data_IF_794111388390
#
_entry.id   IF_794111388390
#
_cell.length_a   1.000
_cell.length_b   1.000
_cell.length_c   1.000
_cell.angle_alpha   90.00
_cell.angle_beta   90.00
_cell.angle_gamma   90.00
#
_symmetry.space_group_name_H-M   'P 1'
#
loop_
_entity.id
_entity.type
_entity.pdbx_description
1 polymer ?
#
# COMPACT_ATOMS: atom_id res chain seq x y z
N UNK A 1 -23.69 -17.07 -4.91
CA UNK A 1 -21.70 -16.39 -5.21
C UNK A 1 -21.64 -15.59 -3.73
N UNK A 2 -19.67 -15.72 -3.93
CA UNK A 2 -19.00 -15.52 -2.74
C UNK A 2 -19.12 -13.59 -2.55
N UNK A 3 -19.13 -13.09 -1.38
CA UNK A 3 -19.63 -11.75 -1.05
C UNK A 3 -18.22 -10.91 -0.54
N UNK A 4 -17.75 -10.01 -1.39
CA UNK A 4 -16.80 -9.49 -0.64
C UNK A 4 -16.85 -7.88 -0.13
N UNK A 5 -16.42 -7.24 1.00
CA UNK A 5 -16.93 -6.42 1.66
C UNK A 5 -15.85 -5.17 1.84
N UNK A 6 -15.59 -4.19 0.77
CA UNK A 6 -14.44 -3.51 1.21
C UNK A 6 -14.48 -2.43 2.01
N UNK A 7 -14.13 -1.97 2.98
CA UNK A 7 -14.21 -1.05 4.09
C UNK A 7 -12.92 -0.07 3.95
N UNK A 8 -13.46 1.19 3.97
CA UNK A 8 -12.87 2.35 3.23
C UNK A 8 -12.78 2.06 1.51
N UNK A 9 -13.12 3.20 0.70
CA UNK A 9 -13.41 3.45 -0.54
C UNK A 9 -13.05 4.65 -1.23
N UNK A 10 -11.48 4.99 -0.45
CA UNK A 10 -10.90 5.98 -1.17
C UNK A 10 -10.25 5.49 -2.29
N UNK A 11 -8.72 6.09 -2.46
CA UNK A 11 -8.41 5.46 -3.78
C UNK A 11 -7.68 4.22 -3.88
N UNK A 12 -7.50 3.48 -2.63
CA UNK A 12 -6.95 2.18 -3.00
C UNK A 12 -8.11 1.21 -2.78
N UNK A 13 -9.20 1.54 -2.29
CA UNK A 13 -10.74 0.74 -2.41
C UNK A 13 -11.47 0.59 -3.69
N UNK A 14 -10.97 1.46 -4.20
CA UNK A 14 -11.39 2.17 -5.85
C UNK A 14 -10.75 1.54 -6.56
N UNK A 15 -9.51 1.50 -6.71
CA UNK A 15 -8.31 0.55 -7.01
C UNK A 15 -8.86 -0.95 -7.10
N UNK A 16 -8.78 -1.19 -6.00
CA UNK A 16 -9.04 -2.87 -5.64
C UNK A 16 -10.40 -3.31 -6.39
N UNK A 17 -11.27 -2.47 -7.00
CA UNK A 17 -12.57 -2.78 -7.28
C UNK A 17 -11.92 -3.85 -8.77
N UNK A 18 -10.95 -3.30 -9.44
CA UNK A 18 -10.42 -3.35 -10.79
C UNK A 18 -10.06 -4.52 -10.56
N UNK A 19 -9.48 -5.35 -9.84
CA UNK A 19 -8.70 -6.54 -9.60
C UNK A 19 -9.67 -7.73 -9.51
N UNK A 20 -11.06 -7.57 -8.95
CA UNK A 20 -11.69 -8.18 -8.56
C UNK A 20 -12.97 -8.44 -9.67
N UNK A 21 -13.12 -10.27 -9.57
CA UNK A 21 -13.46 -10.94 -10.89
C UNK A 21 -14.65 -11.87 -9.85
N UNK A 22 -15.18 -12.52 -10.62
CA UNK A 22 -16.46 -13.13 -10.39
C UNK A 22 -16.92 -13.37 -8.86
N UNK A 23 -17.00 -12.05 -7.88
CA UNK A 23 -17.44 -11.79 -6.48
C UNK A 23 -18.39 -11.02 -6.69
N UNK A 24 -19.15 -10.79 -5.92
CA UNK A 24 -20.69 -9.77 -5.08
C UNK A 24 -19.52 -8.71 -4.81
N UNK A 25 -19.59 -7.45 -5.06
CA UNK A 25 -18.66 -6.45 -4.53
C UNK A 25 -19.98 -5.70 -3.61
N UNK A 26 -19.64 -5.20 -2.24
CA UNK A 26 -19.66 -4.13 -1.28
C UNK A 26 -18.95 -3.23 -1.33
N UNK A 27 -19.38 -1.70 -0.89
CA UNK A 27 -18.22 -1.33 -0.15
C UNK A 27 -18.96 -0.07 1.14
N UNK A 28 -17.92 0.13 1.66
CA UNK A 28 -18.14 1.17 3.27
C UNK A 28 -17.25 1.20 3.54
N UNK A 29 -17.44 3.02 3.56
CA UNK A 29 -16.80 3.84 3.98
C UNK A 29 -17.37 5.05 5.16
N UNK A 30 -16.69 5.21 5.77
CA UNK A 30 -16.76 6.34 6.87
C UNK A 30 -18.36 6.15 7.72
N UNK A 31 -19.61 7.01 7.48
CA UNK A 31 -20.53 6.67 8.21
C UNK A 31 -21.65 6.74 6.76
N UNK A 32 -21.06 6.37 5.79
CA UNK A 32 -21.89 5.90 4.87
C UNK A 32 -22.74 4.64 4.53
N UNK A 33 -23.31 4.05 4.44
CA UNK A 33 -23.80 2.71 4.32
C UNK A 33 -23.28 1.61 3.63
N UNK A 34 -23.30 0.12 3.38
CA UNK A 34 -22.73 -0.72 3.00
C UNK A 34 -23.83 -0.87 1.84
N UNK A 35 -22.96 -0.07 0.72
CA UNK A 35 -23.66 -0.68 -0.56
C UNK A 35 -22.77 -1.69 -1.79
N UNK A 36 -24.11 -2.24 -2.41
CA UNK A 36 -23.87 -3.24 -3.69
C UNK A 36 -23.34 -2.22 -4.91
N UNK A 37 -21.80 -2.39 -5.50
CA UNK A 37 -21.97 -1.90 -6.12
C UNK A 37 -22.50 -2.67 -7.22
N UNK A 38 -23.11 -3.31 -7.81
CA UNK A 38 -24.24 -3.78 -8.86
C UNK A 38 -25.33 -3.47 -8.78
N UNK A 39 -25.97 -3.69 -7.96
CA UNK A 39 -27.75 -3.66 -7.51
C UNK A 39 -28.00 -2.49 -6.87
N UNK A 40 -27.17 -1.39 -6.35
CA UNK A 40 -27.32 -0.36 -5.65
C UNK A 40 -28.02 -0.43 -4.01
N UNK A 41 -28.25 -1.71 -3.83
CA UNK A 41 -28.77 -2.11 -2.37
C UNK A 41 -28.01 -2.07 -1.50
N UNK A 42 -28.58 -1.03 -0.44
CA UNK A 42 -27.77 -0.69 1.00
C UNK A 42 -28.05 -0.85 2.30
N UNK A 43 -26.92 -1.43 3.45
CA UNK A 43 -27.42 -1.41 4.58
C UNK A 43 -26.70 -1.21 5.52
N UNK A 44 -27.29 -0.95 6.37
CA UNK A 44 -27.09 0.28 7.58
C UNK A 44 -25.40 -0.48 8.32
N UNK A 45 -25.96 -1.93 8.52
CA UNK A 45 -24.86 -2.69 9.32
C UNK A 45 -24.31 -3.39 8.17
N UNK A 46 -23.01 -3.22 8.20
CA UNK A 46 -21.57 -4.19 8.06
C UNK A 46 -21.70 -5.69 7.73
N UNK A 47 -22.82 -5.90 9.04
CA UNK A 47 -22.61 -7.52 9.71
C UNK A 47 -23.93 -8.62 8.58
N UNK A 48 -24.81 -7.56 8.38
CA UNK A 48 -25.72 -8.01 7.97
C UNK A 48 -25.54 -8.45 6.24
N UNK A 49 -24.46 -7.71 5.47
CA UNK A 49 -23.89 -7.97 4.62
C UNK A 49 -23.55 -9.65 4.23
N UNK A 50 -23.22 -10.09 5.36
CA UNK A 50 -22.46 -11.76 5.81
C UNK A 50 -21.71 -11.79 4.35
N UNK A 51 -20.32 -10.70 4.63
CA UNK A 51 -19.55 -11.21 3.48
C UNK A 51 -18.27 -11.81 3.72
N UNK A 52 -18.29 -13.32 2.95
CA UNK A 52 -17.38 -14.04 2.83
C UNK A 52 -16.00 -13.73 3.58
N UNK A 53 -15.54 -12.54 2.09
CA UNK A 53 -14.16 -11.83 2.91
C UNK A 53 -14.37 -10.40 2.96
N UNK A 54 -13.66 -9.52 3.68
CA UNK A 54 -13.57 -8.31 4.27
C UNK A 54 -12.15 -7.59 4.07
N UNK A 55 -11.86 -6.53 3.14
CA UNK A 55 -11.19 -5.93 2.24
C UNK A 55 -10.92 -4.87 2.79
N UNK A 56 -10.01 -4.59 3.62
CA UNK A 56 -9.72 -3.73 4.51
C UNK A 56 -8.44 -2.56 4.05
N UNK A 57 -9.65 -1.31 3.49
CA UNK A 57 -8.85 -0.10 2.87
C UNK A 57 -8.41 1.13 3.08
N UNK A 58 -8.51 0.89 5.03
CA UNK A 58 -8.27 2.48 5.80
C UNK A 58 -7.48 2.74 5.71
N UNK A 59 -7.32 4.39 6.25
CA UNK A 59 -6.16 4.95 6.21
C UNK A 59 -5.39 3.98 7.42
N UNK A 60 -3.86 4.00 7.28
CA UNK A 60 -3.67 3.68 8.23
C UNK A 60 -1.70 3.92 8.54
N UNK A 61 -1.82 5.88 8.43
CA UNK A 61 -1.37 6.57 8.76
C UNK A 61 -1.70 7.65 9.78
N UNK A 62 -0.93 7.79 10.89
CA UNK A 62 -1.10 9.09 11.87
C UNK A 62 0.13 9.47 12.27
N UNK A 63 0.21 11.27 12.00
CA UNK A 63 1.17 11.87 12.66
C UNK A 63 2.84 11.51 11.69
N UNK A 64 2.66 10.94 10.31
CA UNK A 64 3.80 10.32 9.54
C UNK A 64 4.18 9.03 9.87
N UNK A 65 3.75 8.22 10.31
CA UNK A 65 4.09 6.98 11.29
C UNK A 65 3.06 5.52 11.21
N UNK A 66 3.37 4.79 10.20
CA UNK A 66 2.68 3.83 10.51
C UNK A 66 1.37 3.57 11.92
N UNK A 67 0.37 3.45 11.72
CA UNK A 67 -1.01 3.50 12.61
C UNK A 67 -2.04 2.28 12.36
N UNK A 68 -1.78 1.17 13.10
CA UNK A 68 -2.22 -0.11 12.49
C UNK A 68 -4.25 -0.15 13.37
N UNK A 69 -4.36 0.68 13.89
CA UNK A 69 -5.59 0.61 15.28
C UNK A 69 -6.99 0.29 14.74
N UNK A 70 -6.76 1.55 13.57
CA UNK A 70 -8.00 1.57 13.18
C UNK A 70 -7.97 -0.11 11.76
N UNK A 71 -7.21 -0.45 11.44
CA UNK A 71 -6.98 -1.46 10.56
C UNK A 71 -7.23 -2.95 11.30
N UNK A 72 -6.80 -3.07 12.70
CA UNK A 72 -7.17 -3.84 13.96
C UNK A 72 -8.01 -3.80 14.03
N UNK A 73 -8.91 -2.30 14.37
CA UNK A 73 -10.80 -2.66 15.04
C UNK A 73 -11.56 -3.52 13.70
N UNK A 74 -11.23 -3.26 12.28
CA UNK A 74 -11.67 -4.17 11.46
C UNK A 74 -11.23 -5.75 11.04
N UNK A 75 -10.06 -5.93 11.46
CA UNK A 75 -9.89 -7.12 11.59
C UNK A 75 -10.80 -8.05 12.12
N UNK A 76 -10.38 -7.26 13.57
CA UNK A 76 -11.53 -7.71 14.75
C UNK A 76 -12.96 -8.06 14.26
N UNK A 77 -13.33 -6.96 13.66
CA UNK A 77 -14.85 -7.07 13.44
C UNK A 77 -15.43 -7.75 12.22
N UNK A 78 -14.18 -8.21 11.43
CA UNK A 78 -14.52 -9.29 10.34
C UNK A 78 -14.53 -10.54 11.10
N UNK A 79 -13.41 -10.91 11.87
CA UNK A 79 -13.46 -12.24 12.20
C UNK A 79 -14.52 -12.56 13.50
N UNK A 80 -15.39 -11.52 13.87
CA UNK A 80 -16.46 -11.40 14.57
C UNK A 80 -17.69 -12.32 13.73
N UNK A 81 -17.58 -11.48 12.41
CA UNK A 81 -18.57 -12.11 11.32
C UNK A 81 -18.14 -12.95 10.77
N UNK A 82 -17.06 -13.85 11.29
CA UNK A 82 -16.93 -15.09 10.80
C UNK A 82 -16.08 -14.96 9.22
N UNK A 83 -15.53 -13.53 8.62
CA UNK A 83 -15.27 -13.47 7.41
C UNK A 83 -13.96 -13.57 7.62
N UNK A 84 -13.32 -14.11 6.32
CA UNK A 84 -11.55 -13.97 5.94
C UNK A 84 -11.39 -12.32 5.43
N UNK A 85 -9.81 -11.99 6.16
CA UNK A 85 -9.92 -10.71 6.44
C UNK A 85 -8.58 -10.54 5.25
N UNK A 86 -8.60 -9.38 4.36
CA UNK A 86 -7.39 -9.41 3.54
C UNK A 86 -7.15 -7.80 3.78
N UNK A 87 -6.12 -7.29 3.86
CA UNK A 87 -5.19 -5.95 4.09
C UNK A 87 -4.80 -5.65 3.12
N UNK A 88 -5.32 -4.56 2.75
CA UNK A 88 -4.65 -3.51 1.66
C UNK A 88 -3.61 -2.08 2.12
N UNK A 89 -4.16 -1.56 3.70
CA UNK A 89 -3.63 -0.82 4.52
C UNK A 89 -1.95 -1.32 4.72
N UNK A 90 -1.05 -0.09 4.63
CA UNK A 90 0.57 -0.55 4.83
C UNK A 90 0.58 -1.24 6.18
N UNK A 91 1.37 -2.41 6.58
CA UNK A 91 1.74 -2.78 7.99
C UNK A 91 3.01 -2.45 7.73
N UNK A 92 3.84 -2.64 9.40
CA UNK A 92 4.59 -2.35 9.83
C UNK A 92 5.61 -3.63 9.66
N UNK A 93 7.07 -3.64 9.55
CA UNK A 93 8.11 -4.55 9.27
C UNK A 93 7.24 -5.75 10.59
N UNK A 94 7.26 -5.29 11.79
CA UNK A 94 7.26 -6.22 12.60
C UNK A 94 5.98 -6.55 13.12
N UNK A 95 4.34 -6.60 12.74
CA UNK A 95 3.49 -6.90 12.64
C UNK A 95 2.98 -8.45 12.91
N UNK A 96 2.31 -8.26 13.70
CA UNK A 96 2.24 -9.63 14.56
C UNK A 96 0.87 -10.25 14.38
N UNK A 97 -0.12 -10.18 13.58
CA UNK A 97 -1.44 -10.70 13.32
C UNK A 97 -0.73 -11.59 12.50
N UNK A 98 -1.71 -12.96 12.91
CA UNK A 98 -1.85 -13.78 12.04
C UNK A 98 -3.38 -14.05 11.83
N UNK A 99 -3.37 -15.01 10.32
CA UNK A 99 -4.59 -15.22 9.71
C UNK A 99 -4.76 -14.17 9.07
N UNK A 100 -4.17 -13.16 8.49
CA UNK A 100 -5.00 -12.13 7.86
C UNK A 100 -4.08 -12.74 6.16
N UNK A 101 -5.09 -11.94 5.17
CA UNK A 101 -4.70 -12.10 3.71
C UNK A 101 -3.63 -11.00 3.44
N UNK A 102 -2.33 -10.51 3.45
CA UNK A 102 -1.37 -9.06 3.13
C UNK A 102 -2.03 -9.01 1.41
N UNK A 103 -2.27 -7.92 1.01
CA UNK A 103 -2.04 -7.07 -0.32
C UNK A 103 -1.92 -5.89 -0.20
N UNK A 104 -0.56 -5.74 -0.17
CA UNK A 104 -0.57 -4.21 -0.14
C UNK A 104 -0.84 -3.66 -1.42
N UNK A 105 -0.96 -2.52 -1.23
CA UNK A 105 -0.94 -1.67 -2.28
C UNK A 105 -0.38 -0.67 -2.69
N UNK A 106 -0.17 -0.68 -4.44
CA UNK A 106 1.42 -0.09 -5.28
C UNK A 106 0.38 0.96 -6.01
N UNK A 107 -0.84 1.43 -5.73
CA UNK A 107 -1.18 2.51 -6.52
C UNK A 107 -0.08 4.01 -6.29
N UNK A 108 -0.57 4.78 -7.19
CA UNK A 108 0.17 5.95 -6.95
C UNK A 108 -0.97 7.34 -6.82
N UNK A 109 -1.42 8.01 -6.48
CA UNK A 109 -1.94 9.26 -6.93
C UNK A 109 -2.33 9.46 -8.49
N UNK A 110 -1.39 9.53 -9.40
CA UNK A 110 -1.79 9.60 -10.87
C UNK A 110 -2.06 8.23 -11.69
N UNK A 111 -1.30 7.15 -10.74
CA UNK A 111 -2.29 5.65 -11.49
C UNK A 111 -2.06 4.73 -10.66
N UNK A 112 -3.91 4.65 -10.71
CA UNK A 112 -4.81 3.55 -9.90
C UNK A 112 -4.64 2.04 -10.56
N UNK A 113 -3.40 1.85 -11.42
CA UNK A 113 -2.87 0.58 -12.23
C UNK A 113 -1.97 0.14 -10.93
N UNK A 114 -1.84 -0.78 -10.63
CA UNK A 114 -0.62 -1.40 -10.05
C UNK A 114 0.04 -2.35 -10.78
N UNK A 115 1.23 -1.86 -10.97
CA UNK A 115 2.32 -2.38 -11.59
C UNK A 115 2.62 -4.10 -11.28
N UNK A 116 2.37 -4.18 -10.20
CA UNK A 116 2.66 -5.49 -9.11
C UNK A 116 1.64 -6.17 -8.63
N UNK A 117 0.94 -6.97 -8.46
CA UNK A 117 0.00 -7.72 -7.94
C UNK A 117 1.37 -8.83 -6.93
N UNK A 118 1.40 -8.57 -5.32
CA UNK A 118 1.69 -8.91 -4.09
C UNK A 118 0.95 -9.85 -3.41
N UNK A 119 0.79 -10.84 -2.70
CA UNK A 119 0.07 -11.26 -1.65
C UNK A 119 0.48 -12.67 -0.67
N UNK A 120 0.16 -12.34 0.19
CA UNK A 120 0.51 -13.20 1.07
C UNK A 120 0.02 -14.42 1.05
N UNK A 121 1.27 -15.59 1.33
CA UNK A 121 0.31 -16.63 1.02
C UNK A 121 -0.90 -17.59 1.59
N UNK A 122 -1.41 -16.59 2.60
CA UNK A 122 -2.82 -16.68 3.21
C UNK A 122 -3.94 -17.03 2.02
N UNK A 123 -4.11 -15.24 1.14
CA UNK A 123 -4.80 -15.65 0.04
C UNK A 123 -4.94 -16.68 -1.08
N UNK A 124 -3.51 -17.64 -1.18
CA UNK A 124 -4.16 -18.45 -1.70
C UNK A 124 -4.68 -19.86 -0.76
N UNK A 125 -4.44 -19.60 0.74
CA UNK A 125 -4.74 -21.04 1.56
C UNK A 125 -6.26 -21.13 1.32
N UNK A 126 -7.14 -19.65 2.09
CA UNK A 126 -8.03 -19.06 2.38
C UNK A 126 -9.21 -19.10 0.56
N UNK A 127 -8.21 -19.48 -0.81
CA UNK A 127 -9.10 -19.38 -1.59
C UNK A 127 -9.19 -17.79 -2.13
N UNK A 128 -8.67 -16.73 -1.78
CA UNK A 128 -9.62 -15.71 -2.06
C UNK A 128 -8.40 -15.41 -3.80
N UNK A 129 -7.60 -15.72 -3.75
CA UNK A 129 -6.61 -15.19 -4.92
C UNK A 129 -7.84 -15.91 -6.38
N UNK A 130 -9.22 -17.07 -6.33
CA UNK A 130 -9.73 -17.32 -7.34
C UNK A 130 -10.50 -15.82 -7.93
N UNK A 131 -10.29 -14.71 -7.47
CA UNK A 131 -11.63 -13.98 -7.16
C UNK A 131 -10.92 -12.78 -7.65
N UNK A 132 -9.41 -13.00 -7.61
CA UNK A 132 -8.23 -11.25 -8.24
C UNK A 132 -8.01 -12.13 -9.23
N UNK A 133 -7.52 -11.14 -10.46
CA UNK A 133 -6.49 -11.14 -11.36
C UNK A 133 -5.36 -12.03 -11.57
N UNK A 134 -5.13 -12.45 -12.61
CA UNK A 134 -3.52 -13.26 -13.04
C UNK A 134 -2.74 -12.63 -12.82
N UNK A 135 -1.71 -13.42 -12.72
CA UNK A 135 -0.26 -12.60 -12.04
C UNK A 135 0.25 -12.37 -10.53
N UNK A 136 -0.47 -12.81 -9.34
CA UNK A 136 -0.30 -12.64 -8.36
C UNK A 136 1.44 -13.56 -7.88
N UNK A 137 1.82 -12.76 -7.24
CA UNK A 137 3.36 -13.12 -6.52
C UNK A 137 2.73 -13.68 -5.45
N UNK A 138 2.96 -14.61 -4.44
CA UNK A 138 2.82 -15.18 -3.70
C UNK A 138 3.73 -15.14 -2.34
N UNK A 139 3.63 -14.69 -1.25
CA UNK A 139 5.17 -14.65 -0.22
C UNK A 139 4.41 -15.07 1.06
N UNK A 140 5.24 -15.05 1.93
CA UNK A 140 5.08 -15.00 3.40
C UNK A 140 4.75 -13.82 3.63
N UNK A 141 3.52 -13.58 4.88
CA UNK A 141 3.23 -12.31 5.39
C UNK A 141 4.45 -11.14 5.45
N UNK A 142 5.47 -11.92 6.13
CA UNK A 142 6.75 -10.61 6.59
C UNK A 142 7.43 -10.41 4.62
N UNK A 143 7.49 -11.30 4.16
CA UNK A 143 8.22 -11.02 2.77
C UNK A 143 7.37 -10.11 2.20
N UNK A 144 5.92 -10.40 2.27
CA UNK A 144 5.15 -9.25 1.41
C UNK A 144 5.10 -7.74 2.05
N UNK A 145 5.06 -7.31 3.48
CA UNK A 145 5.62 -6.57 3.88
C UNK A 145 6.73 -5.61 3.73
N UNK A 146 8.04 -6.69 3.85
CA UNK A 146 9.48 -5.97 2.92
C UNK A 146 9.13 -5.68 1.41
N UNK A 147 8.57 -6.04 0.69
CA UNK A 147 8.50 -6.23 -0.34
C UNK A 147 7.71 -4.59 -0.81
N UNK A 148 6.65 -4.37 0.28
CA UNK A 148 6.30 -2.87 0.18
C UNK A 148 6.95 -2.26 0.66
N UNK A 149 6.76 -2.00 2.22
CA UNK A 149 8.43 -1.20 2.43
C UNK A 149 9.83 -0.96 1.84
N UNK A 150 10.37 -1.67 0.95
CA UNK A 150 12.03 -1.54 0.96
C UNK A 150 11.75 -1.20 -1.06
N UNK A 151 10.07 -1.60 -1.79
CA UNK A 151 9.84 -0.78 -2.66
C UNK A 151 9.94 0.94 -2.64
N UNK A 152 8.89 1.30 -1.34
CA UNK A 152 9.04 2.78 -1.25
C UNK A 152 9.87 3.34 -0.74
N UNK A 153 11.03 2.48 -0.01
CA UNK A 153 12.33 2.83 0.80
C UNK A 153 13.36 3.30 -0.54
N UNK A 154 13.21 2.20 -1.60
CA UNK A 154 14.52 2.35 -2.72
C UNK A 154 13.85 3.64 -3.70
N UNK A 155 12.74 3.94 -3.98
CA UNK A 155 12.71 5.43 -4.32
C UNK A 155 12.04 6.35 -3.51
N UNK A 156 12.38 6.27 -2.55
CA UNK A 156 12.70 7.51 -1.62
C UNK A 156 14.32 7.54 -1.50
N UNK A 157 14.83 6.88 -1.37
CA UNK A 157 16.45 6.83 -0.98
C UNK A 157 16.98 7.21 -2.88
N UNK A 158 16.46 6.96 -3.74
CA UNK A 158 16.67 7.04 -5.09
C UNK A 158 16.63 9.13 -5.34
N UNK A 159 14.92 9.38 -4.89
CA UNK A 159 14.35 10.32 -4.94
C UNK A 159 15.71 11.66 -3.94
N UNK A 160 16.74 11.07 -3.00
CA UNK A 160 16.91 12.15 -2.33
C UNK A 160 18.34 11.59 -2.41
N UNK A 161 19.07 10.59 -3.22
CA UNK A 161 20.35 10.89 -4.32
C UNK A 161 20.66 11.51 -5.66
N UNK A 162 19.13 11.76 -6.09
CA UNK A 162 19.25 12.74 -7.14
C UNK A 162 19.00 14.05 -6.77
N UNK A 163 18.99 14.11 -5.84
CA UNK A 163 18.75 15.30 -4.46
C UNK A 163 20.09 15.94 -4.60
N UNK A 164 20.62 14.81 -3.97
CA UNK A 164 22.33 15.24 -3.54
C UNK A 164 22.85 15.72 -5.02
N UNK A 165 23.38 15.13 -5.94
CA UNK A 165 23.48 15.13 -7.21
C UNK A 165 23.39 16.45 -7.73
N UNK A 166 22.38 17.30 -7.43
CA UNK A 166 21.88 18.42 -7.66
C UNK A 166 22.53 19.90 -6.49
N UNK A 167 22.92 19.24 -5.34
CA UNK A 167 23.09 19.59 -4.39
C UNK A 167 24.71 20.22 -4.64
N UNK A 168 25.14 19.52 -5.90
CA UNK A 168 27.07 19.54 -6.24
C UNK A 168 27.15 19.43 -7.75
N UNK A 169 26.12 20.19 -8.46
CA UNK A 169 25.75 20.34 -9.76
C UNK A 169 25.71 21.72 -10.42
N UNK A 170 26.40 22.34 -11.15
CA UNK A 170 25.49 23.47 -11.71
C UNK A 170 24.66 23.51 -12.87
N UNK A 171 24.73 22.43 -13.58
CA UNK A 171 23.81 21.46 -14.69
C UNK A 171 23.41 20.57 -14.30
N UNK A 172 22.45 20.54 -13.08
CA UNK A 172 21.45 19.52 -12.70
C UNK A 172 21.14 18.69 -14.25
N UNK A 173 20.36 19.03 -15.28
CA UNK A 173 19.76 18.52 -16.11
C UNK A 173 20.56 17.14 -16.88
N UNK A 174 22.03 18.17 -17.64
CA UNK A 174 22.85 17.06 -17.85
C UNK A 174 23.38 16.65 -17.39
N UNK A 175 23.91 16.37 -15.73
CA UNK A 175 24.08 15.55 -15.17
C UNK A 175 23.51 14.46 -14.67
N UNK A 176 22.22 14.66 -14.46
CA UNK A 176 21.26 13.46 -14.33
C UNK A 176 21.08 12.58 -15.69
N UNK A 177 20.59 13.63 -16.96
CA UNK A 177 20.62 12.61 -18.03
C UNK A 177 22.30 11.25 -17.80
N UNK A 178 23.32 12.00 -17.87
CA UNK A 178 24.52 11.48 -18.47
C UNK A 178 24.35 10.35 -17.14
N UNK A 179 24.15 10.94 -16.09
CA UNK A 179 24.10 9.44 -15.09
C UNK A 179 22.95 8.38 -15.11
N UNK A 180 21.93 9.16 -15.80
CA UNK A 180 20.58 8.13 -16.49
C UNK A 180 20.40 6.93 -17.95
N UNK A 181 21.97 7.66 -18.13
CA UNK A 181 22.24 6.90 -19.65
C UNK A 181 22.86 5.77 -19.15
N UNK A 182 23.62 5.23 -18.18
CA UNK A 182 23.94 4.05 -17.63
C UNK A 182 22.76 2.77 -17.47
N UNK A 183 22.30 2.07 -18.43
CA UNK A 183 21.15 1.34 -18.45
C UNK A 183 21.11 0.81 -16.83
N UNK A 184 21.79 0.38 -16.00
CA UNK A 184 21.73 -0.16 -14.25
C UNK A 184 20.70 0.36 -13.54
N UNK A 185 21.22 2.37 -13.90
CA UNK A 185 20.38 3.12 -13.49
C UNK A 185 19.40 3.47 -14.03
N UNK A 186 19.22 3.89 -15.07
CA UNK A 186 18.02 4.05 -16.00
C UNK A 186 17.43 5.56 -15.51
N UNK A 187 16.24 6.35 -16.07
CA UNK A 187 15.80 7.39 -15.82
C UNK A 187 14.51 7.39 -14.87
N UNK A 188 14.16 6.10 -14.12
CA UNK A 188 12.75 5.98 -13.41
C UNK A 188 13.39 7.09 -12.28
N UNK A 189 12.62 7.74 -11.78
CA UNK A 189 12.47 8.54 -10.31
C UNK A 189 13.63 9.23 -10.17
N UNK A 190 14.38 9.77 -11.71
CA UNK A 190 15.62 10.83 -11.54
C UNK A 190 15.13 12.68 -10.74
N UNK A 191 14.16 12.57 -10.22
CA UNK A 191 13.82 13.81 -10.14
C UNK A 191 14.50 14.46 -8.89
N UNK A 192 15.37 15.60 -9.09
CA UNK A 192 16.33 16.58 -8.42
C UNK A 192 15.82 17.96 -8.26
N UNK A 193 14.80 18.06 -7.61
CA UNK A 193 14.07 19.41 -7.56
C UNK A 193 14.74 20.22 -6.15
N UNK A 194 16.20 19.55 -5.42
CA UNK A 194 16.20 20.25 -4.44
C UNK A 194 15.62 20.59 -3.35
N UNK A 195 14.44 19.67 -3.42
CA UNK A 195 13.30 19.94 -2.44
C UNK A 195 13.14 18.56 -1.19
N UNK A 196 12.49 19.08 0.01
CA UNK A 196 12.22 17.59 0.31
C UNK A 196 11.34 16.46 -0.28
N UNK A 197 11.64 15.58 -0.90
CA UNK A 197 10.72 14.36 -0.81
C UNK A 197 9.29 14.63 0.20
N UNK A 198 8.37 14.17 -0.57
CA UNK A 198 7.09 13.85 0.78
C UNK A 198 5.93 12.91 0.30
N UNK A 199 4.69 13.44 0.86
CA UNK A 199 3.33 12.08 0.15
C UNK A 199 3.48 11.44 1.45
N UNK A 200 2.29 11.10 1.38
CA UNK A 200 1.91 10.27 3.14
C UNK A 200 2.48 9.14 2.65
N UNK A 201 2.99 8.40 1.72
CA UNK A 201 3.06 6.63 1.23
C UNK A 201 4.42 6.92 1.80
N UNK A 202 6.08 7.85 1.44
CA UNK A 202 7.01 8.08 1.74
C UNK A 202 7.26 8.12 2.68
N UNK A 203 6.91 9.18 3.27
CA UNK A 203 7.34 9.62 4.60
C UNK A 203 6.93 8.46 5.99
N UNK A 204 5.15 7.75 5.79
CA UNK A 204 5.62 6.91 6.67
C UNK A 204 6.56 5.60 6.62
N UNK A 205 6.71 5.11 5.61
CA UNK A 205 7.24 3.69 5.24
C UNK A 205 8.89 4.18 5.44
N UNK A 206 9.36 5.25 5.00
CA UNK A 206 10.65 5.50 5.63
C UNK A 206 10.76 5.79 7.11
N UNK A 207 9.94 6.57 7.28
CA UNK A 207 9.66 6.49 9.31
C UNK A 207 10.16 5.16 9.63
N UNK A 208 9.30 4.03 9.56
CA UNK A 208 9.04 2.61 9.55
C UNK A 208 10.88 2.23 9.27
N UNK A 209 10.98 1.72 8.27
CA UNK A 209 12.59 1.57 8.00
C UNK A 209 13.84 2.01 8.49
N UNK A 210 13.43 3.42 9.00
CA UNK A 210 14.71 3.96 9.58
C UNK A 210 14.53 3.38 11.15
N UNK A 211 13.65 3.06 11.66
CA UNK A 211 13.57 2.54 12.90
C UNK A 211 14.55 0.55 12.85
N UNK A 212 14.72 0.21 12.10
CA UNK A 212 15.16 -1.12 11.58
C UNK A 212 16.66 -0.71 11.10
N UNK A 213 16.95 0.13 10.14
CA UNK A 213 18.03 0.61 9.77
C UNK A 213 18.76 1.52 9.36
N UNK A 214 19.94 1.61 9.50
CA UNK A 214 20.56 3.32 9.68
C UNK A 214 20.89 3.67 8.20
N UNK A 215 20.58 3.00 7.04
CA UNK A 215 20.92 3.18 5.53
C UNK A 215 19.36 4.07 5.65
N UNK A 216 18.24 3.76 6.10
CA UNK A 216 17.04 4.48 5.82
C UNK A 216 16.93 5.73 6.53
N UNK A 217 17.77 5.73 8.26
CA UNK A 217 17.62 6.74 9.22
C UNK A 217 18.76 7.74 8.41
N UNK A 218 19.40 7.58 7.84
CA UNK A 218 20.43 8.38 7.17
C UNK A 218 19.34 8.99 6.03
N UNK A 219 18.79 8.61 4.92
CA UNK A 219 18.11 9.25 3.81
C UNK A 219 17.38 9.89 4.61
N UNK A 220 16.05 9.24 5.61
CA UNK A 220 14.90 10.06 6.14
C UNK A 220 15.77 12.08 6.87
N UNK A 221 16.80 11.53 7.53
CA UNK A 221 17.28 12.51 8.27
C UNK A 221 17.57 13.56 6.90
N UNK A 222 18.33 13.32 6.12
CA UNK A 222 19.05 13.81 4.92
C UNK A 222 17.57 14.87 4.62
N UNK A 223 16.91 14.26 3.88
CA UNK A 223 15.56 14.59 3.25
C UNK A 223 14.72 15.58 4.22
N UNK A 224 14.92 15.14 6.15
CA UNK A 224 14.13 16.16 6.69
C UNK A 224 15.11 17.52 6.78
N UNK A 225 16.48 17.87 6.66
CA UNK A 225 17.11 18.67 6.88
C UNK A 225 16.81 19.73 5.42
N UNK A 226 15.73 19.02 4.29
CA UNK A 226 15.85 20.06 3.06
C UNK A 226 14.58 20.89 3.35
N UNK A 227 13.95 21.71 4.63
CA UNK A 227 13.28 22.41 4.85
C UNK A 227 11.88 22.04 5.90
#
# INVERSE_FOLDING_TARGET
MKKALIVGFGHVGQSTVKYLKDIEIWVKDKDDKCRNLRTDEAEDNPMIVKADYWIICVPGEKDGKIDTKLVESYIKLAKDCGAETIVRTTLPLDYKWKNITYWPSFVTDYDTEEQRLVMSSRGYENGFCKYVTDGIMFLSLHDTTVVKLFANGYLATRAEFFNKVADFSENVPAVINAICADRRIGDFYNYAERKRWGGKCFVKDMEELAQHDKIFEVVNESNKRRG
#
